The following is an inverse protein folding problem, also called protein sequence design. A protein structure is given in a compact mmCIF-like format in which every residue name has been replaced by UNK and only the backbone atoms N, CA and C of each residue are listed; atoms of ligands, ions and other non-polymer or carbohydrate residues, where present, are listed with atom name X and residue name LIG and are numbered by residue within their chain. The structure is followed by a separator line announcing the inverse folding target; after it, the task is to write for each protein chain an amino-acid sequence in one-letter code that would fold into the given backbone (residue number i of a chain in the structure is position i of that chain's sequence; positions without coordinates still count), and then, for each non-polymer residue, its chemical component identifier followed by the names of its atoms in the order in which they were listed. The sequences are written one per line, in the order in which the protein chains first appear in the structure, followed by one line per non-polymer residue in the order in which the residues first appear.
data_IF_350276222378
#
_entry.id   IF_350276222378
#
_cell.length_a   1.000
_cell.length_b   1.000
_cell.length_c   1.000
_cell.angle_alpha   90.00
_cell.angle_beta   90.00
_cell.angle_gamma   90.00
#
_symmetry.space_group_name_H-M   'P 1'
#
loop_
_entity.id
_entity.type
_entity.pdbx_description
1 polymer ?
#
# COMPACT_ATOMS: atom_id res chain seq x y z
N UNK A 1 2.14 17.22 8.97
CA UNK A 1 2.79 18.29 9.58
C UNK A 1 3.90 18.17 8.36
N UNK A 2 4.53 19.38 7.58
CA UNK A 2 5.29 20.03 6.62
C UNK A 2 6.52 19.51 7.11
N UNK A 3 7.26 18.83 6.53
CA UNK A 3 8.68 18.99 7.33
C UNK A 3 9.74 19.80 6.64
N UNK A 4 10.80 20.06 6.60
CA UNK A 4 11.90 20.56 6.31
C UNK A 4 13.05 19.80 5.90
N UNK A 5 13.39 19.63 4.90
CA UNK A 5 14.79 18.78 4.58
C UNK A 5 15.95 19.55 4.06
N UNK A 6 17.18 19.68 4.77
CA UNK A 6 18.31 19.82 3.92
C UNK A 6 18.16 19.07 2.67
N UNK A 7 19.15 19.84 1.90
CA UNK A 7 19.54 19.30 0.30
C UNK A 7 20.10 18.42 1.10
N UNK A 8 20.67 17.83 1.38
CA UNK A 8 21.49 16.79 1.57
C UNK A 8 20.41 15.18 2.00
N UNK A 9 19.31 15.58 2.71
CA UNK A 9 18.10 14.67 3.28
C UNK A 9 17.49 14.54 1.92
N UNK A 10 17.05 15.94 1.06
CA UNK A 10 15.96 15.85 0.02
C UNK A 10 17.00 15.27 -0.78
N UNK A 11 18.21 14.92 -0.99
CA UNK A 11 19.18 13.97 -2.55
C UNK A 11 18.77 12.44 -1.99
N UNK A 12 19.40 12.50 -0.38
CA UNK A 12 18.92 11.00 -0.09
C UNK A 12 17.27 10.63 -0.15
N UNK A 13 16.41 11.31 0.23
CA UNK A 13 15.01 10.57 -0.11
C UNK A 13 14.80 10.48 -1.51
N UNK A 14 15.00 11.57 -2.53
CA UNK A 14 15.01 11.19 -3.77
C UNK A 14 15.80 10.27 -4.54
N UNK A 15 16.70 9.54 -4.08
CA UNK A 15 17.34 8.28 -4.47
C UNK A 15 17.15 7.09 -3.80
N UNK A 16 16.42 7.17 -2.67
CA UNK A 16 15.55 6.03 -2.01
C UNK A 16 14.26 5.66 -2.02
N UNK A 17 13.33 6.94 -2.62
CA UNK A 17 12.36 6.25 -2.85
C UNK A 17 11.67 5.30 -3.83
N UNK A 18 10.88 4.93 -3.68
CA UNK A 18 10.63 3.54 -4.34
C UNK A 18 9.94 4.02 -6.05
N UNK A 19 9.77 3.83 -7.31
CA UNK A 19 9.67 4.48 -8.68
C UNK A 19 7.63 4.37 -8.33
N UNK A 20 7.44 5.29 -8.75
CA UNK A 20 6.35 5.98 -8.47
C UNK A 20 5.49 6.31 -7.53
N UNK A 21 6.06 6.39 -6.24
CA UNK A 21 5.93 7.86 -5.35
C UNK A 21 5.29 9.36 -5.44
N UNK A 22 4.79 9.71 -5.52
CA UNK A 22 4.43 10.94 -5.84
C UNK A 22 4.68 11.69 -4.57
N UNK A 23 5.64 12.68 -4.48
CA UNK A 23 6.11 13.28 -3.44
C UNK A 23 5.00 15.29 -4.01
N UNK A 24 4.62 15.82 -3.04
CA UNK A 24 3.76 17.25 -2.81
C UNK A 24 4.92 17.86 -2.89
N UNK A 25 5.82 18.60 -3.38
CA UNK A 25 7.20 19.42 -3.24
C UNK A 25 6.61 20.94 -2.87
N UNK A 26 6.77 21.94 -2.42
CA UNK A 26 6.61 23.25 -2.38
C UNK A 26 8.37 24.16 -2.26
N UNK A 27 8.54 24.60 -3.05
CA UNK A 27 9.96 25.43 -2.93
C UNK A 27 9.49 26.85 -2.32
N UNK A 28 9.97 27.01 -1.23
CA UNK A 28 9.85 28.07 -0.45
C UNK A 28 10.87 29.26 -1.38
N UNK A 29 10.60 30.71 -0.99
CA UNK A 29 11.22 31.71 -1.18
C UNK A 29 12.22 31.81 -0.78
N UNK A 30 12.78 31.29 0.20
CA UNK A 30 14.13 31.00 1.13
C UNK A 30 15.20 29.96 0.29
N UNK A 31 14.31 29.55 -1.09
CA UNK A 31 15.12 28.58 -1.77
C UNK A 31 15.59 26.72 -1.05
N UNK A 32 14.32 26.72 -0.14
CA UNK A 32 14.30 25.33 0.66
C UNK A 32 13.07 24.74 0.16
N UNK A 33 13.25 23.73 -0.04
CA UNK A 33 12.25 22.51 -0.45
C UNK A 33 11.38 21.73 0.50
N UNK A 34 10.18 21.57 0.91
CA UNK A 34 9.21 21.56 1.48
C UNK A 34 8.76 20.57 0.76
N UNK A 35 8.57 19.59 1.92
CA UNK A 35 8.02 18.12 1.30
C UNK A 35 6.36 18.11 2.27
N UNK A 36 5.26 17.96 1.02
CA UNK A 36 3.71 18.43 2.03
C UNK A 36 3.45 16.71 1.98
N UNK A 37 3.68 15.77 1.34
CA UNK A 37 3.47 14.44 2.00
C UNK A 37 5.03 13.27 1.69
N UNK A 38 5.44 12.96 3.10
CA UNK A 38 6.22 11.48 2.98
C UNK A 38 5.54 10.66 2.12
N UNK A 39 7.01 9.55 2.11
CA UNK A 39 5.96 8.42 2.01
C UNK A 39 5.89 7.68 2.97
N UNK A 40 4.60 7.17 3.15
CA UNK A 40 4.29 6.94 4.76
C UNK A 40 4.28 5.02 4.30
N UNK A 41 4.62 4.46 5.52
CA UNK A 41 4.71 3.10 5.67
C UNK A 41 3.31 2.56 6.06
N UNK A 42 3.49 1.04 5.72
CA UNK A 42 2.19 0.41 6.88
C UNK A 42 2.12 0.58 8.25
N UNK A 43 2.86 0.70 9.13
CA UNK A 43 2.69 0.52 10.81
C UNK A 43 2.59 2.10 10.52
N UNK A 44 3.34 3.47 9.56
CA UNK A 44 2.87 5.21 10.05
C UNK A 44 1.20 5.00 9.38
N UNK A 45 0.79 4.15 8.75
CA UNK A 45 -0.75 4.89 8.23
C UNK A 45 -1.66 3.91 9.13
N UNK A 46 -1.16 2.55 9.87
CA UNK A 46 -2.34 2.22 10.90
C UNK A 46 -2.00 2.86 11.85
N UNK A 47 -1.18 3.41 12.04
CA UNK A 47 -1.02 4.30 13.75
C UNK A 47 -2.04 5.60 13.58
N UNK A 48 -1.73 6.25 12.09
CA UNK A 48 -2.19 7.72 11.96
C UNK A 48 -3.96 7.37 11.84
N UNK A 49 -4.33 6.75 11.08
CA UNK A 49 -5.57 6.22 11.24
C UNK A 49 -6.53 5.13 11.16
N UNK A 50 -5.85 3.55 11.40
CA UNK A 50 -6.34 2.70 12.13
C UNK A 50 -6.25 2.16 13.41
N UNK A 51 -5.20 3.52 14.16
CA UNK A 51 -4.70 2.47 15.23
C UNK A 51 -5.80 1.78 16.41
N UNK A 52 -6.98 2.78 16.43
CA UNK A 52 -7.98 1.77 17.19
C UNK A 52 -8.36 0.15 16.84
N UNK A 53 -8.18 0.18 15.37
CA UNK A 53 -8.33 -1.28 15.06
C UNK A 53 -7.33 -2.17 15.23
N UNK A 54 -6.01 -2.01 15.33
CA UNK A 54 -5.07 -3.02 15.59
C UNK A 54 -5.06 -4.03 16.48
N UNK A 55 -4.67 -5.12 16.13
CA UNK A 55 -5.20 -6.35 16.63
C UNK A 55 -6.63 -6.78 16.81
N UNK A 56 -7.89 -5.82 16.22
CA UNK A 56 -8.94 -6.58 16.28
C UNK A 56 -9.30 -7.54 14.84
N UNK A 57 -9.98 -8.60 15.67
CA UNK A 57 -10.19 -9.45 14.49
C UNK A 57 -12.06 -9.23 13.75
N UNK A 58 -11.20 -9.29 12.55
CA UNK A 58 -12.83 -9.23 11.60
C UNK A 58 -12.27 -10.80 10.90
N UNK A 59 -13.33 -11.58 10.46
CA UNK A 59 -14.06 -12.66 9.55
C UNK A 59 -13.66 -12.08 8.30
N UNK A 60 -12.95 -12.51 6.85
CA UNK A 60 -12.85 -12.39 5.57
C UNK A 60 -14.56 -11.88 5.32
N UNK A 61 -15.49 -12.84 5.28
CA UNK A 61 -16.84 -11.89 4.69
C UNK A 61 -17.53 -10.89 5.39
N UNK A 62 -16.98 -10.78 6.70
CA UNK A 62 -17.44 -9.30 7.33
C UNK A 62 -16.51 -8.15 7.01
N UNK A 63 -15.36 -8.39 6.27
CA UNK A 63 -14.18 -7.26 5.80
C UNK A 63 -14.81 -7.36 4.42
N UNK A 64 -14.92 -8.08 3.73
CA UNK A 64 -15.36 -8.08 2.16
C UNK A 64 -16.87 -6.92 2.14
N UNK A 65 -17.69 -7.12 2.92
CA UNK A 65 -18.72 -6.25 3.11
C UNK A 65 -18.30 -4.95 3.55
N UNK A 66 -17.71 -5.12 4.79
CA UNK A 66 -17.00 -3.20 5.75
C UNK A 66 -16.55 -2.44 4.78
N UNK A 67 -15.63 -3.02 3.60
CA UNK A 67 -14.44 -2.57 2.90
C UNK A 67 -15.18 -2.56 1.57
N UNK A 68 -16.23 -2.89 0.95
CA UNK A 68 -16.73 -3.00 -0.17
C UNK A 68 -15.42 -4.08 -1.26
N UNK A 69 -14.84 -4.02 -0.95
CA UNK A 69 -13.24 -5.58 -1.14
C UNK A 69 -14.09 -6.72 -1.76
N UNK A 70 -13.66 -7.32 -3.15
CA UNK A 70 -13.76 -8.60 -3.33
C UNK A 70 -13.22 -9.35 -2.46
N UNK A 71 -14.28 -10.61 -2.18
CA UNK A 71 -13.36 -11.46 -0.85
C UNK A 71 -12.24 -12.15 -1.30
N UNK A 72 -11.71 -12.47 -2.44
CA UNK A 72 -10.89 -13.08 -3.46
C UNK A 72 -9.38 -11.59 -3.58
N UNK A 73 -10.11 -10.84 -3.10
CA UNK A 73 -9.05 -9.67 -3.04
C UNK A 73 -8.20 -9.93 -1.78
N UNK A 74 -8.55 -10.43 -0.79
CA UNK A 74 -8.65 -10.39 0.91
C UNK A 74 -7.56 -11.60 1.29
N UNK A 75 -8.36 -12.83 0.22
CA UNK A 75 -7.63 -13.93 0.53
C UNK A 75 -6.34 -13.67 -0.18
N UNK A 76 -5.85 -13.17 -1.40
CA UNK A 76 -4.67 -12.59 -2.21
C UNK A 76 -3.81 -11.86 -0.94
N UNK A 77 -4.25 -10.62 0.16
CA UNK A 77 -3.93 -10.13 0.85
C UNK A 77 -3.35 -11.36 2.04
N UNK A 78 -4.23 -12.19 2.62
CA UNK A 78 -3.36 -13.23 3.89
C UNK A 78 -2.75 -14.12 3.19
N UNK A 79 -3.13 -14.90 2.34
CA UNK A 79 -2.83 -16.15 1.74
C UNK A 79 -1.14 -16.09 0.62
N UNK A 80 -1.22 -14.79 0.15
CA UNK A 80 -0.27 -14.76 -1.07
C UNK A 80 0.33 -13.83 -0.72
N UNK A 81 0.16 -13.03 -0.10
CA UNK A 81 1.37 -11.65 -0.13
C UNK A 81 1.46 -11.21 1.16
N UNK A 82 0.81 -12.39 2.25
CA UNK A 82 1.18 -11.96 3.62
C UNK A 82 1.08 -10.44 3.90
N UNK A 83 0.27 -9.51 3.75
CA UNK A 83 0.02 -8.26 4.05
C UNK A 83 -0.91 -7.97 5.09
N UNK A 84 -1.85 -8.87 5.40
CA UNK A 84 -2.67 -8.92 6.51
C UNK A 84 -2.34 -10.51 7.42
N UNK A 85 -2.50 -9.85 8.48
CA UNK A 85 -2.09 -11.00 9.72
C UNK A 85 -3.29 -11.84 9.83
N UNK A 86 -3.22 -12.64 10.31
CA UNK A 86 -4.13 -14.22 11.09
C UNK A 86 -4.17 -13.70 12.47
N UNK A 87 -5.09 -13.20 13.13
CA UNK A 87 -5.21 -13.42 14.61
C UNK A 87 -5.49 -14.25 15.31
N UNK A 88 -6.19 -15.32 14.76
CA UNK A 88 -6.93 -16.35 15.38
C UNK A 88 -7.47 -17.42 13.82
N UNK A 89 -6.15 -18.30 14.05
CA UNK A 89 -6.27 -19.50 12.99
C UNK A 89 -6.96 -20.84 13.61
N UNK A 90 -7.03 -20.89 14.71
CA UNK A 90 -8.14 -21.96 15.35
C UNK A 90 -10.00 -21.61 14.94
N UNK A 91 -9.99 -20.31 15.03
CA UNK A 91 -11.80 -19.70 15.04
C UNK A 91 -12.09 -20.51 13.65
N UNK A 92 -13.38 -20.38 13.68
CA UNK A 92 -14.38 -20.46 12.83
C UNK A 92 -15.27 -19.43 12.73
N UNK A 93 -15.47 -18.67 11.56
CA UNK A 93 -14.04 -18.22 10.72
C UNK A 93 -12.86 -17.74 11.24
N UNK A 94 -12.11 -17.82 10.74
CA UNK A 94 -10.41 -17.37 10.60
C UNK A 94 -11.03 -15.77 10.58
N UNK A 95 -9.96 -15.35 11.89
CA UNK A 95 -10.38 -13.70 11.42
C UNK A 95 -8.95 -13.33 11.66
N UNK A 96 -9.19 -12.20 10.85
CA UNK A 96 -7.42 -11.40 10.44
C UNK A 96 -7.97 -10.31 11.24
N UNK A 97 -6.44 -9.60 11.36
CA UNK A 97 -6.38 -8.13 11.36
C UNK A 97 -7.43 -6.82 10.56
N UNK A 98 -7.92 -6.53 11.48
CA UNK A 98 -9.31 -5.53 10.80
C UNK A 98 -8.46 -3.67 10.33
N UNK A 99 -6.90 -3.75 11.56
CA UNK A 99 -6.06 -2.26 10.35
C UNK A 99 -5.93 -2.91 9.50
N UNK A 100 -4.74 -3.58 9.30
CA UNK A 100 -4.32 -4.42 8.02
C UNK A 100 -5.15 -4.44 6.83
N UNK A 101 -6.34 -4.88 7.18
CA UNK A 101 -7.53 -4.71 6.08
C UNK A 101 -7.97 -3.52 5.59
N UNK A 102 -8.16 -2.73 6.66
CA UNK A 102 -8.70 -1.01 6.38
C UNK A 102 -7.53 -0.63 5.21
N UNK A 103 -6.25 -0.55 5.76
CA UNK A 103 -4.86 -0.05 5.10
C UNK A 103 -4.98 -0.66 4.08
N UNK A 104 -5.37 -2.27 3.47
CA UNK A 104 -5.10 -3.14 2.30
C UNK A 104 -6.21 -2.04 1.43
N UNK A 105 -7.42 -2.33 1.95
CA UNK A 105 -8.78 -1.78 1.64
C UNK A 105 -9.04 -0.02 0.90
N UNK A 106 -7.86 0.63 1.73
CA UNK A 106 -7.78 1.96 1.18
C UNK A 106 -6.64 2.02 -0.41
N UNK A 107 -5.29 1.41 -0.07
CA UNK A 107 -4.56 1.16 -0.90
C UNK A 107 -5.24 0.80 -2.83
N UNK A 108 -6.33 -0.43 -2.23
CA UNK A 108 -7.39 -0.73 -3.19
C UNK A 108 -8.00 0.17 -4.32
N UNK A 109 -8.88 0.56 -2.97
CA UNK A 109 -9.70 1.96 -3.84
C UNK A 109 -9.33 3.30 -4.53
N UNK A 110 -7.64 3.64 -4.05
CA UNK A 110 -6.99 4.10 -4.73
C UNK A 110 -6.48 3.76 -6.04
N UNK A 111 -6.20 2.43 -6.34
CA UNK A 111 -5.49 2.11 -7.21
C UNK A 111 -6.68 1.26 -8.26
N UNK A 112 -7.89 1.58 -7.90
CA UNK A 112 -8.93 1.55 -8.61
C UNK A 112 -9.54 2.68 -9.21
N UNK A 113 -9.26 3.86 -8.52
CA UNK A 113 -9.41 5.17 -8.99
C UNK A 113 -8.55 5.81 -9.91
N UNK A 114 -7.07 5.54 -9.75
CA UNK A 114 -6.23 5.79 -11.18
C UNK A 114 -6.13 4.61 -11.93
N UNK A 115 -6.87 3.82 -12.32
CA UNK A 115 -6.96 3.69 -13.38
C UNK A 115 -5.44 2.25 -13.32
N UNK A 116 -5.06 1.74 -12.28
CA UNK A 116 -3.68 0.69 -11.78
C UNK A 116 -4.98 -0.47 -11.99
N UNK A 117 -5.48 -0.68 -12.02
CA UNK A 117 -6.88 -2.16 -11.61
C UNK A 117 -6.50 -2.96 -12.69
N UNK A 118 -4.80 -2.96 -13.43
CA UNK A 118 -4.56 -4.88 -14.22
C UNK A 118 -3.63 -5.22 -13.98
N UNK A 119 -2.88 -5.01 -13.08
CA UNK A 119 -1.65 -6.18 -12.52
C UNK A 119 -0.84 -5.89 -11.69
N UNK A 120 -1.26 -6.96 -10.77
CA UNK A 120 -0.27 -7.40 -9.65
C UNK A 120 0.82 -6.86 -9.30
N UNK A 121 0.96 -5.62 -8.92
CA UNK A 121 1.98 -4.97 -8.21
C UNK A 121 1.98 -5.06 -6.94
N UNK A 122 2.64 -5.41 -6.20
CA UNK A 122 2.82 -5.51 -4.50
C UNK A 122 2.22 -3.88 -4.12
N UNK A 123 1.78 -4.28 -2.96
CA UNK A 123 0.92 -3.04 -2.09
C UNK A 123 2.03 -2.12 -1.43
N UNK A 124 2.99 -3.03 -1.12
CA UNK A 124 4.15 -2.48 -0.49
C UNK A 124 5.67 -3.14 -0.47
N UNK A 125 6.38 -2.32 -0.94
CA UNK A 125 7.90 -2.44 -1.02
C UNK A 125 8.55 -3.27 -0.11
N UNK A 126 10.03 -3.45 -0.55
CA UNK A 126 10.57 -4.43 0.71
C UNK A 126 10.89 -4.05 1.51
N UNK A 127 10.74 -2.63 1.69
CA UNK A 127 10.52 -1.60 2.96
C UNK A 127 9.71 -1.47 4.06
N UNK A 128 8.18 -1.86 3.18
CA UNK A 128 6.82 -1.75 3.66
C UNK A 128 6.42 -0.39 3.59
N UNK A 129 6.91 0.55 2.57
CA UNK A 129 6.50 1.31 1.87
C UNK A 129 4.93 1.46 1.32
N UNK A 130 4.06 2.04 1.33
CA UNK A 130 3.64 2.02 0.46
C UNK A 130 3.14 2.61 -1.14
N UNK A 131 2.67 1.60 -1.85
CA UNK A 131 2.78 1.63 -3.78
C UNK A 131 1.28 2.22 -3.68
N UNK A 132 1.38 3.19 -3.95
CA UNK A 132 -0.44 3.92 -4.45
C UNK A 132 -0.37 3.83 -6.07
N UNK A 133 0.41 4.01 -6.60
CA UNK A 133 0.96 4.05 -8.36
C UNK A 133 2.09 3.23 -8.62
N UNK A 134 1.77 2.62 -9.77
CA UNK A 134 3.03 1.75 -10.36
C UNK A 134 3.57 2.36 -11.49
N UNK A 135 4.34 2.81 -12.17
CA UNK A 135 4.84 3.56 -12.94
C UNK A 135 6.06 2.00 -13.71
N UNK A 136 5.54 0.84 -13.82
CA UNK A 136 6.09 -0.09 -14.68
C UNK A 136 5.71 -0.41 -15.86
N UNK A 137 5.90 0.04 -16.92
CA UNK A 137 5.65 -0.16 -18.38
C UNK A 137 6.08 -1.63 -19.02
N UNK A 138 7.54 -1.71 -18.00
CA UNK A 138 8.28 -2.95 -18.61
C UNK A 138 8.14 -4.23 -17.70
N UNK A 139 7.37 -3.86 -16.40
CA UNK A 139 7.24 -4.91 -15.34
C UNK A 139 5.86 -5.71 -16.00
N UNK A 140 4.61 -4.83 -16.40
CA UNK A 140 3.31 -4.99 -17.44
C UNK A 140 3.86 -5.62 -18.82
N UNK A 141 5.01 -5.47 -19.59
CA UNK A 141 5.29 -6.14 -20.59
C UNK A 141 5.67 -7.78 -20.42
N UNK A 142 6.72 -7.63 -19.37
CA UNK A 142 6.97 -8.95 -19.01
C UNK A 142 6.28 -10.15 -18.27
N UNK A 143 5.01 -9.35 -17.77
CA UNK A 143 4.14 -10.64 -16.89
C UNK A 143 3.28 -10.80 -18.33
N UNK A 144 2.77 -9.82 -19.46
CA UNK A 144 1.92 -10.47 -20.28
C UNK A 144 2.60 -11.46 -21.26
N UNK A 145 4.47 -11.26 -21.72
CA UNK A 145 4.87 -12.07 -22.14
C UNK A 145 5.02 -13.46 -21.20
N UNK A 146 5.16 -13.53 -20.16
CA UNK A 146 5.12 -14.51 -19.10
C UNK A 146 3.76 -15.38 -19.40
N UNK A 147 2.55 -14.85 -19.13
CA UNK A 147 1.16 -15.52 -19.38
C UNK A 147 0.80 -15.96 -21.10
N UNK A 148 1.61 -15.13 -21.62
CA UNK A 148 1.32 -15.31 -23.45
C UNK A 148 2.39 -16.78 -23.81
N UNK A 149 3.16 -16.90 -23.43
CA UNK A 149 4.46 -18.21 -23.21
C UNK A 149 3.80 -19.47 -22.93
N UNK A 150 2.90 -19.34 -22.27
CA UNK A 150 2.36 -20.97 -21.02
C UNK A 150 1.00 -21.46 -21.96
N UNK A 151 0.69 -21.37 -23.04
CA UNK A 151 -0.20 -22.49 -24.00
C UNK A 151 0.77 -23.67 -24.80
#
# INVERSE_FOLDING_TARGET
MPQTLSPVDLQNLLTTLPPGVKLEIEKTPSGEVRIMSAPQTKEQLLQAKYGDLIGQGISMSKAAKKYTIPRSAIEKWVYRNNYVDIIDEESYPKLIDEADVAVCAEIYHIRQKTSLSKGGAPYFDENGVVITEVQHPRLAAKRKREREGRD
#
